data_IF_941921960700
#
_entry.id   IF_941921960700
#
_cell.length_a   1.000
_cell.length_b   1.000
_cell.length_c   1.000
_cell.angle_alpha   90.00
_cell.angle_beta   90.00
_cell.angle_gamma   90.00
#
_symmetry.space_group_name_H-M   'P 1'
#
loop_
_entity.id
_entity.type
_entity.pdbx_description
1 polymer ?
#
# COMPACT_ATOMS: atom_id res chain seq x y z
N UNK A 1 -5.29 -28.22 -17.38
CA UNK A 1 -7.05 -27.97 -17.33
C UNK A 1 -6.63 -26.58 -17.04
N UNK A 2 -7.36 -26.09 -17.37
CA UNK A 2 -8.32 -24.77 -17.76
C UNK A 2 -9.50 -24.56 -16.64
N UNK A 3 -9.42 -23.64 -15.92
CA UNK A 3 -11.10 -23.79 -15.35
C UNK A 3 -11.60 -22.12 -15.78
N UNK A 4 -12.70 -22.54 -16.25
CA UNK A 4 -13.17 -21.70 -16.73
C UNK A 4 -14.23 -21.13 -15.29
N UNK A 5 -13.84 -19.21 -15.44
CA UNK A 5 -13.99 -18.97 -13.78
C UNK A 5 -15.15 -18.02 -15.16
N UNK A 6 -16.17 -17.88 -14.04
CA UNK A 6 -17.40 -16.74 -14.17
C UNK A 6 -17.12 -15.30 -13.56
N UNK A 7 -17.87 -14.41 -14.59
CA UNK A 7 -17.23 -13.04 -14.07
C UNK A 7 -17.60 -12.94 -12.51
N UNK A 8 -18.54 -13.16 -11.71
CA UNK A 8 -18.36 -12.84 -10.25
C UNK A 8 -17.62 -13.89 -9.81
N UNK A 9 -17.50 -15.02 -10.24
CA UNK A 9 -16.06 -15.84 -9.42
C UNK A 9 -14.57 -15.12 -9.34
N UNK A 10 -14.60 -14.34 -10.65
CA UNK A 10 -13.09 -13.97 -11.02
C UNK A 10 -13.65 -12.32 -9.57
N UNK A 11 -14.62 -11.47 -9.76
CA UNK A 11 -15.03 -10.32 -9.26
C UNK A 11 -14.42 -10.92 -7.35
N UNK A 12 -14.72 -12.36 -7.08
CA UNK A 12 -14.49 -12.33 -5.39
C UNK A 12 -13.49 -12.82 -5.50
N UNK A 13 -12.68 -13.53 -5.89
CA UNK A 13 -10.89 -13.91 -6.29
C UNK A 13 -9.96 -12.40 -6.35
N UNK A 14 -10.88 -11.77 -7.30
CA UNK A 14 -9.96 -10.15 -7.43
C UNK A 14 -10.06 -9.76 -5.51
N UNK A 15 -11.30 -9.60 -5.27
CA UNK A 15 -11.46 -9.25 -3.64
C UNK A 15 -10.83 -9.41 -2.71
N UNK A 16 -10.45 -11.75 -3.00
CA UNK A 16 -9.77 -11.88 -1.64
C UNK A 16 -8.46 -11.45 -1.92
N UNK A 17 -7.74 -11.17 -3.13
CA UNK A 17 -6.27 -10.92 -3.28
C UNK A 17 -5.73 -9.53 -2.58
N UNK A 18 -7.01 -8.52 -2.92
CA UNK A 18 -6.97 -6.94 -2.34
C UNK A 18 -7.01 -7.26 -1.00
N UNK A 19 -7.74 -8.14 -0.21
CA UNK A 19 -7.66 -8.31 1.16
C UNK A 19 -6.45 -8.84 1.40
N UNK A 20 -6.12 -9.72 0.95
CA UNK A 20 -4.80 -10.22 1.26
C UNK A 20 -3.88 -9.50 1.37
N UNK A 21 -3.72 -8.82 0.31
CA UNK A 21 -2.64 -7.92 0.18
C UNK A 21 -2.34 -6.87 1.66
N UNK A 22 -3.63 -6.26 1.34
CA UNK A 22 -4.00 -5.32 2.61
C UNK A 22 -3.33 -6.22 4.13
N UNK A 23 -3.95 -7.00 4.79
CA UNK A 23 -3.46 -7.91 5.66
C UNK A 23 -2.13 -8.67 5.88
N UNK A 24 -2.03 -9.35 4.79
CA UNK A 24 -0.44 -9.87 4.71
C UNK A 24 0.39 -9.38 4.21
N UNK A 25 0.78 -8.63 2.66
CA UNK A 25 1.50 -7.65 2.54
C UNK A 25 1.61 -8.34 1.20
N UNK A 26 2.13 -7.55 0.04
CA UNK A 26 2.47 -8.16 -1.56
C UNK A 26 3.09 -9.05 -2.10
N UNK A 27 4.23 -9.65 -0.89
CA UNK A 27 4.76 -10.69 -1.62
C UNK A 27 4.29 -11.88 -1.23
N UNK A 28 3.59 -11.81 0.27
CA UNK A 28 3.22 -12.95 0.80
C UNK A 28 2.02 -13.42 -0.29
N UNK A 29 1.15 -12.37 -0.82
CA UNK A 29 0.26 -12.85 -1.66
C UNK A 29 0.93 -13.13 -2.47
N UNK A 30 1.70 -12.51 -3.50
CA UNK A 30 2.02 -13.31 -4.49
C UNK A 30 3.31 -14.55 -4.84
N UNK A 31 3.28 -15.07 -3.72
CA UNK A 31 3.98 -16.47 -3.38
C UNK A 31 3.00 -17.58 -3.56
N UNK A 32 1.61 -17.01 -2.61
CA UNK A 32 0.48 -18.13 -3.21
C UNK A 32 0.10 -18.50 -4.02
N UNK A 33 -0.10 -17.29 -5.37
CA UNK A 33 -0.66 -17.55 -6.31
C UNK A 33 0.30 -17.82 -7.42
N UNK A 34 1.48 -18.24 -7.19
CA UNK A 34 2.43 -18.29 -8.12
C UNK A 34 3.58 -17.38 -8.76
N UNK A 35 3.48 -16.13 -8.19
CA UNK A 35 4.19 -15.13 -8.28
C UNK A 35 3.71 -13.58 -8.27
N UNK A 36 4.52 -12.70 -8.39
CA UNK A 36 4.22 -11.33 -8.73
C UNK A 36 3.75 -11.01 -10.27
N UNK A 37 3.86 -11.62 -11.30
CA UNK A 37 3.27 -11.09 -12.72
C UNK A 37 1.53 -11.85 -12.24
N UNK A 38 1.59 -13.05 -11.98
CA UNK A 38 0.38 -13.52 -11.95
C UNK A 38 -0.45 -12.87 -10.85
N UNK A 39 -0.20 -11.93 -10.10
CA UNK A 39 -0.41 -11.16 -9.14
C UNK A 39 -1.33 -10.36 -9.72
N UNK A 40 -0.44 -9.52 -10.48
CA UNK A 40 -0.77 -8.32 -11.18
C UNK A 40 -2.05 -8.67 -12.35
N UNK A 41 -1.73 -9.87 -12.96
CA UNK A 41 -2.50 -10.05 -14.09
C UNK A 41 -4.42 -10.66 -13.16
N UNK A 42 -4.25 -11.40 -12.63
CA UNK A 42 -5.29 -11.51 -11.60
C UNK A 42 -6.05 -10.15 -11.32
N UNK A 43 -5.19 -9.15 -10.51
CA UNK A 43 -5.82 -7.85 -10.10
C UNK A 43 -6.53 -6.81 -11.61
N UNK A 44 -5.95 -7.28 -12.68
CA UNK A 44 -6.47 -6.47 -13.57
C UNK A 44 -6.41 -4.95 -13.82
N UNK A 45 -5.03 -4.61 -13.28
CA UNK A 45 -4.93 -3.26 -12.93
C UNK A 45 -3.52 -2.70 -13.75
N UNK A 46 -3.71 -1.83 -14.07
CA UNK A 46 -3.22 -0.95 -15.67
C UNK A 46 -2.43 0.07 -15.49
N UNK A 47 -2.28 1.06 -14.32
CA UNK A 47 -1.72 2.14 -13.74
C UNK A 47 -1.41 2.01 -12.71
N UNK A 48 -0.36 3.27 -11.95
CA UNK A 48 0.09 3.00 -10.71
C UNK A 48 -1.17 3.72 -9.63
N UNK A 49 -2.18 4.64 -10.33
CA UNK A 49 -2.89 5.19 -10.08
C UNK A 49 -4.13 4.08 -9.45
N UNK A 50 -4.92 3.97 -10.28
CA UNK A 50 -5.61 2.14 -10.03
C UNK A 50 -4.63 1.49 -8.62
N UNK A 51 -3.73 1.31 -8.59
CA UNK A 51 -2.83 0.41 -7.52
C UNK A 51 -3.33 1.20 -6.34
N UNK A 52 -2.74 2.64 -6.17
CA UNK A 52 -2.81 3.26 -5.18
C UNK A 52 -4.28 3.71 -4.49
N UNK A 53 -5.38 3.64 -5.31
CA UNK A 53 -6.81 3.25 -5.02
C UNK A 53 -7.24 2.28 -3.96
N UNK A 54 -6.29 1.08 -3.71
CA UNK A 54 -6.71 0.00 -3.51
C UNK A 54 -6.53 0.19 -2.00
N UNK A 55 -5.92 1.28 -1.44
CA UNK A 55 -5.53 1.63 -0.30
C UNK A 55 -6.03 3.17 0.24
N UNK A 56 -7.06 3.83 -0.50
CA UNK A 56 -7.93 4.64 -0.25
C UNK A 56 -8.97 4.74 1.01
N UNK A 57 -8.67 3.73 1.57
CA UNK A 57 -9.94 3.25 2.85
C UNK A 57 -9.14 2.41 4.18
N UNK A 58 -7.78 3.38 4.11
CA UNK A 58 -7.15 2.55 5.74
C UNK A 58 -7.93 3.41 6.73
N UNK A 59 -7.79 2.74 8.19
CA UNK A 59 -8.12 3.40 9.29
C UNK A 59 -7.14 4.43 9.85
N UNK A 60 -7.45 5.17 10.15
CA UNK A 60 -6.29 6.31 10.35
C UNK A 60 -6.41 6.55 12.15
N UNK A 61 -5.66 6.21 12.54
CA UNK A 61 -5.31 6.67 14.24
C UNK A 61 -4.04 7.17 14.13
N UNK A 62 -4.28 7.83 15.68
CA UNK A 62 -3.27 8.41 16.32
C UNK A 62 -3.00 7.65 17.65
N UNK A 63 -1.56 7.49 17.85
CA UNK A 63 -0.70 6.78 18.50
C UNK A 63 -1.01 6.97 20.08
N UNK A 64 -1.28 6.19 20.87
CA UNK A 64 -1.68 6.44 22.32
C UNK A 64 -0.68 7.04 23.45
N UNK A 65 0.64 6.74 23.08
CA UNK A 65 1.72 6.67 23.58
C UNK A 65 2.34 8.00 22.86
N UNK A 66 2.29 8.36 21.76
CA UNK A 66 2.84 9.43 20.70
C UNK A 66 1.80 9.86 20.15
N UNK A 67 1.16 10.95 20.81
CA UNK A 67 0.43 11.56 19.52
C UNK A 67 0.57 12.15 18.49
N UNK A 68 1.60 12.59 18.41
CA UNK A 68 2.42 13.07 16.84
C UNK A 68 2.56 12.06 16.12
N UNK A 69 2.26 10.96 16.24
CA UNK A 69 2.45 9.59 15.30
C UNK A 69 0.68 9.75 14.82
N UNK A 70 0.96 9.45 13.51
CA UNK A 70 -0.65 9.23 12.98
C UNK A 70 -0.39 7.57 12.37
N UNK A 71 -0.80 7.05 12.60
CA UNK A 71 -0.88 5.14 11.91
C UNK A 71 -2.05 4.90 11.01
N UNK A 72 -1.75 4.51 9.93
CA UNK A 72 -2.68 4.19 8.80
C UNK A 72 -2.47 3.12 8.40
N UNK A 73 -3.34 1.74 8.89
CA UNK A 73 -3.17 0.46 8.80
C UNK A 73 -4.66 -0.31 8.44
N UNK A 74 -4.65 -1.49 8.20
CA UNK A 74 -5.70 -2.58 8.21
C UNK A 74 -5.05 -3.72 9.34
N UNK A 75 -6.33 -3.34 10.14
CA UNK A 75 -6.41 -4.79 11.06
C UNK A 75 -5.52 -3.92 11.87
N UNK A 76 -4.06 -5.24 11.92
CA UNK A 76 -2.95 -4.97 12.51
C UNK A 76 -1.95 -5.01 11.87
N UNK A 77 -1.52 -4.75 10.36
CA UNK A 77 -1.12 -4.21 9.86
C UNK A 77 -0.74 -2.84 9.78
N UNK A 78 0.50 -2.46 9.97
CA UNK A 78 1.00 -0.72 9.77
C UNK A 78 1.07 -0.76 8.24
N UNK A 79 0.55 -0.22 7.55
CA UNK A 79 0.73 0.42 5.52
C UNK A 79 1.36 1.41 6.23
N UNK A 80 1.37 2.90 6.57
CA UNK A 80 2.11 4.35 6.85
C UNK A 80 1.93 4.78 7.93
N UNK A 81 2.98 5.58 8.34
CA UNK A 81 3.09 6.09 9.47
C UNK A 81 3.91 7.80 9.40
N UNK A 82 2.85 8.57 9.63
CA UNK A 82 2.57 10.01 9.46
C UNK A 82 3.42 10.58 11.15
N UNK A 83 4.84 11.07 11.25
CA UNK A 83 5.56 11.69 12.28
C UNK A 83 5.83 13.07 12.26
N UNK A 84 4.93 13.13 12.86
CA UNK A 84 5.00 15.13 13.29
C UNK A 84 5.74 15.49 14.11
N UNK A 85 6.49 14.64 14.87
CA UNK A 85 7.58 15.28 15.47
C UNK A 85 8.88 15.97 14.92
N UNK A 86 9.48 15.83 14.06
CA UNK A 86 9.96 16.15 13.07
C UNK A 86 9.45 17.34 12.22
N UNK A 87 9.72 18.57 12.55
CA UNK A 87 9.13 19.76 11.71
C UNK A 87 10.42 20.35 10.50
N UNK A 88 10.99 19.86 10.54
CA UNK A 88 12.68 20.13 9.23
C UNK A 88 12.87 18.55 8.39
N UNK A 89 12.33 18.91 6.91
CA UNK A 89 12.21 17.56 6.37
C UNK A 89 11.53 16.89 6.72
N UNK A 90 9.63 17.27 7.15
CA UNK A 90 8.89 15.89 7.63
C UNK A 90 8.80 15.20 6.35
N UNK A 91 8.62 13.71 7.27
CA UNK A 91 8.60 12.80 6.16
C UNK A 91 7.09 11.59 6.72
N UNK A 92 6.80 10.38 5.62
CA UNK A 92 5.64 10.11 6.05
C UNK A 92 6.29 9.03 5.66
N UNK A 93 6.46 7.68 5.89
CA UNK A 93 6.99 6.60 6.22
C UNK A 93 5.63 5.52 5.23
N UNK A 94 6.36 5.12 4.54
CA UNK A 94 5.45 4.37 3.25
C UNK A 94 5.60 2.81 3.68
N UNK A 95 4.70 1.71 3.85
CA UNK A 95 5.35 0.21 3.71
C UNK A 95 5.84 -0.02 2.35
N UNK A 96 7.13 -0.19 2.35
CA UNK A 96 7.98 -0.86 0.98
C UNK A 96 6.99 -2.28 0.46
N UNK A 97 6.95 -2.83 1.14
CA UNK A 97 6.40 -4.11 0.26
C UNK A 97 5.06 -3.87 -0.05
N UNK A 98 4.42 -3.50 0.41
CA UNK A 98 2.72 -2.98 0.29
C UNK A 98 2.39 -2.40 -0.89
N UNK A 99 3.25 -0.79 -0.84
CA UNK A 99 2.76 0.12 -1.54
C UNK A 99 4.29 0.37 -2.56
N UNK A 100 5.11 0.59 -2.30
CA UNK A 100 6.52 1.22 -2.91
C UNK A 100 6.90 -0.17 -3.89
N UNK A 101 7.42 -1.40 -3.96
CA UNK A 101 7.75 -2.52 -4.69
C UNK A 101 6.94 -2.46 -5.93
N UNK A 102 5.48 -2.28 -5.71
CA UNK A 102 4.94 -2.55 -6.76
C UNK A 102 5.13 -1.59 -7.70
N UNK A 103 4.86 -0.30 -7.12
CA UNK A 103 4.99 0.71 -8.32
C UNK A 103 6.69 0.69 -8.61
N UNK A 104 7.81 0.40 -8.30
CA UNK A 104 8.75 0.51 -8.64
C UNK A 104 8.94 -1.21 -9.86
N UNK A 105 8.34 -2.60 -9.22
CA UNK A 105 8.87 -3.82 -9.92
C UNK A 105 7.33 -4.23 -10.97
N UNK A 106 6.67 -3.61 -11.10
CA UNK A 106 5.26 -3.40 -12.39
C UNK A 106 5.51 -2.61 -13.02
N UNK A 107 5.06 -1.23 -12.49
CA UNK A 107 4.84 -0.15 -13.43
C UNK A 107 5.83 0.59 -13.52
N UNK A 108 7.34 0.23 -13.15
CA UNK A 108 9.00 0.09 -13.94
C UNK A 108 9.25 2.16 -13.19
N UNK A 109 8.64 2.21 -11.83
CA UNK A 109 8.37 3.41 -11.75
C UNK A 109 9.80 4.04 -10.72
N UNK A 110 10.51 5.06 -11.30
CA UNK A 110 11.77 5.23 -10.81
C UNK A 110 11.26 6.07 -8.93
N UNK A 111 12.97 6.34 -8.27
CA UNK A 111 12.24 6.81 -6.74
C UNK A 111 11.46 8.21 -7.11
N UNK A 112 12.05 8.91 -7.80
CA UNK A 112 11.40 10.45 -7.35
C UNK A 112 10.12 10.39 -8.58
N UNK A 113 9.68 9.56 -9.47
CA UNK A 113 8.70 9.13 -10.24
C UNK A 113 7.30 8.85 -9.09
N UNK A 114 7.77 7.86 -8.29
CA UNK A 114 7.24 7.27 -7.23
C UNK A 114 6.42 8.07 -6.25
N UNK A 115 7.67 9.06 -5.83
CA UNK A 115 7.64 10.15 -4.83
C UNK A 115 6.18 10.69 -5.05
N UNK A 116 6.45 11.45 -6.29
CA UNK A 116 5.61 12.40 -7.03
C UNK A 116 4.03 12.23 -6.98
N UNK A 117 3.97 10.72 -7.55
CA UNK A 117 2.61 10.17 -7.39
C UNK A 117 1.72 9.76 -5.84
N UNK A 118 2.87 9.16 -4.90
CA UNK A 118 2.28 9.03 -3.88
C UNK A 118 2.19 10.40 -3.22
N UNK A 119 3.26 11.85 -3.51
CA UNK A 119 2.53 12.90 -2.56
C UNK A 119 1.03 13.18 -3.45
N UNK A 120 0.61 13.06 -4.51
CA UNK A 120 -0.44 13.24 -5.25
C UNK A 120 -1.16 12.37 -4.59
N UNK A 121 -1.10 11.43 -4.32
CA UNK A 121 -2.57 10.28 -3.93
C UNK A 121 -2.74 10.13 -2.37
N UNK A 122 -1.68 11.05 -1.46
CA UNK A 122 -2.17 11.44 -0.13
C UNK A 122 -2.88 12.39 -0.11
N UNK A 123 -2.71 13.47 -0.95
CA UNK A 123 -2.96 14.78 -0.90
C UNK A 123 -4.56 14.63 -1.32
N UNK A 124 -4.82 14.04 -2.07
CA UNK A 124 -6.44 13.49 -2.71
C UNK A 124 -6.57 12.86 -1.79
N UNK A 125 -6.42 11.52 -1.42
CA UNK A 125 -7.21 10.59 -0.05
C UNK A 125 -7.02 10.95 0.58
N UNK A 126 -5.94 11.54 1.64
CA UNK A 126 -6.25 11.44 3.13
C UNK A 126 -5.54 12.81 3.22
N UNK A 127 -5.53 13.94 2.40
CA UNK A 127 -5.52 15.42 2.78
C UNK A 127 -4.18 15.86 3.63
N UNK A 128 -3.25 14.78 3.35
CA UNK A 128 -1.90 14.56 3.79
C UNK A 128 -0.83 15.58 3.21
N UNK A 129 -0.49 16.55 3.01
CA UNK A 129 0.64 17.72 2.26
C UNK A 129 1.68 18.17 3.05
N UNK A 130 2.98 17.92 2.35
CA UNK A 130 4.01 18.46 3.15
C UNK A 130 4.82 17.99 3.77
N UNK A 131 5.05 16.37 3.30
CA UNK A 131 5.40 15.39 3.87
C UNK A 131 6.20 15.16 2.74
N UNK A 132 7.58 14.14 2.96
CA UNK A 132 8.03 13.46 1.61
C UNK A 132 7.67 11.91 1.82
N UNK A 133 7.39 11.53 1.24
CA UNK A 133 7.07 9.73 1.29
C UNK A 133 8.39 8.98 1.01
N UNK A 134 8.73 7.74 2.24
CA UNK A 134 10.00 6.99 1.84
C UNK A 134 9.45 6.16 2.20
N UNK A 135 9.86 4.77 1.52
CA UNK A 135 9.90 3.23 1.89
C UNK A 135 10.62 3.35 3.05
N UNK A 136 9.72 2.52 4.27
CA UNK A 136 10.11 1.73 5.31
C UNK A 136 9.75 0.82 5.55
N UNK A 137 10.28 -0.69 5.91
CA UNK A 137 9.23 -1.88 6.00
C UNK A 137 9.05 -1.75 7.58
N UNK A 138 7.44 -1.37 7.28
CA UNK A 138 6.90 -1.09 8.33
C UNK A 138 6.24 -2.15 8.95
N UNK A 139 5.67 -3.29 8.74
CA UNK A 139 5.51 -4.79 8.96
C UNK A 139 6.18 -5.11 9.92
N UNK A 140 7.29 -4.64 10.63
CA UNK A 140 8.79 -5.29 11.09
C UNK A 140 8.47 -4.25 12.41
N UNK A 141 7.62 -3.14 12.28
CA UNK A 141 7.62 -2.61 13.82
C UNK A 141 6.11 -2.90 14.43
N UNK A 142 6.47 -2.82 15.92
CA UNK A 142 5.31 -3.08 16.59
C UNK A 142 4.57 -1.98 16.53
N UNK A 143 3.46 -1.83 16.90
CA UNK A 143 2.03 -1.29 16.60
C UNK A 143 1.21 -0.92 18.15
N UNK A 144 1.28 0.11 18.53
CA UNK A 144 0.65 0.58 19.36
C UNK A 144 -0.69 0.70 19.06
#
# INVERSE_FOLDING_TARGET
>A
MKYIITESQDKKLTGNLIDRIKSDGWEKTARLIGGKKSLMKLLDIHSPEEYLELFNDMDVTQSKKTPQLTIFRYGPRKTMLLDKRQWLDPEIQIDSDTIWFPLKNYFGMDYLDSQKILIQWLKDSYGVEGFKPIPVGLSHYTVE
#
